data_IF_149610213484
#
_entry.id   IF_149610213484
#
_cell.length_a   1.000
_cell.length_b   1.000
_cell.length_c   1.000
_cell.angle_alpha   90.00
_cell.angle_beta   90.00
_cell.angle_gamma   90.00
#
_symmetry.space_group_name_H-M   'P 1'
#
loop_
_entity.id
_entity.type
_entity.pdbx_description
1 polymer ?
#
# COMPACT_ATOMS: atom_id res chain seq x y z
N UNK A 1 -10.97 9.42 -15.51
CA UNK A 1 -11.31 8.78 -16.44
C UNK A 1 -11.27 7.13 -15.01
N UNK A 2 -12.89 6.74 -15.22
CA UNK A 2 -13.32 5.77 -14.96
C UNK A 2 -14.03 4.97 -15.56
N UNK A 3 -12.98 3.96 -15.42
CA UNK A 3 -14.04 2.37 -16.49
C UNK A 3 -14.41 1.83 -15.11
N UNK A 4 -15.41 1.02 -15.90
CA UNK A 4 -16.10 -0.06 -14.83
C UNK A 4 -15.12 -1.09 -14.25
N UNK A 5 -15.39 -1.89 -13.04
CA UNK A 5 -14.61 -2.95 -12.67
C UNK A 5 -15.21 -4.19 -12.92
N UNK A 6 -15.71 -4.53 -14.29
CA UNK A 6 -15.64 -5.52 -15.03
C UNK A 6 -14.59 -6.41 -15.87
N UNK A 7 -14.76 -7.62 -15.26
CA UNK A 7 -13.55 -8.69 -15.78
C UNK A 7 -13.94 -9.14 -17.44
N UNK A 8 -12.91 -8.84 -18.08
CA UNK A 8 -13.07 -8.91 -19.45
C UNK A 8 -13.07 -10.86 -19.54
N UNK A 9 -11.64 -10.86 -19.23
CA UNK A 9 -10.72 -12.11 -19.48
C UNK A 9 -10.36 -12.38 -18.43
N UNK A 10 -10.54 -13.97 -18.12
CA UNK A 10 -9.77 -14.88 -17.21
C UNK A 10 -8.84 -15.84 -17.63
N UNK A 11 -7.30 -15.45 -17.36
CA UNK A 11 -6.38 -16.02 -17.97
C UNK A 11 -6.25 -17.99 -17.09
N UNK A 12 -6.42 -18.43 -18.21
CA UNK A 12 -6.55 -20.27 -17.66
C UNK A 12 -5.17 -20.65 -16.91
N UNK A 13 -5.40 -21.69 -15.93
CA UNK A 13 -4.45 -21.97 -15.01
C UNK A 13 -4.49 -20.90 -13.74
N UNK A 14 -4.85 -19.31 -13.86
CA UNK A 14 -4.41 -18.46 -13.12
C UNK A 14 -5.24 -18.79 -11.73
N UNK A 15 -4.94 -17.94 -10.73
CA UNK A 15 -5.52 -17.95 -9.40
C UNK A 15 -6.64 -17.24 -9.51
N UNK A 16 -7.41 -16.39 -10.35
CA UNK A 16 -8.62 -16.08 -10.58
C UNK A 16 -9.49 -16.98 -10.65
N UNK A 17 -9.10 -17.78 -11.93
CA UNK A 17 -10.01 -19.08 -12.86
C UNK A 17 -10.19 -19.74 -11.43
N UNK A 18 -8.90 -20.54 -10.49
CA UNK A 18 -9.24 -21.40 -9.62
C UNK A 18 -10.11 -20.79 -8.28
N UNK A 19 -10.15 -19.54 -8.31
CA UNK A 19 -11.13 -18.81 -7.44
C UNK A 19 -12.76 -18.55 -7.90
N UNK A 20 -12.75 -18.92 -9.29
CA UNK A 20 -14.00 -19.28 -9.81
C UNK A 20 -14.35 -17.69 -10.49
N UNK A 21 -13.68 -16.50 -10.81
CA UNK A 21 -14.07 -15.63 -12.11
C UNK A 21 -14.24 -16.29 -12.90
N UNK A 22 -15.79 -15.46 -13.49
CA UNK A 22 -15.82 -15.37 -14.73
C UNK A 22 -16.24 -14.33 -15.75
N UNK A 23 -15.97 -14.13 -16.89
CA UNK A 23 -15.79 -13.07 -17.68
C UNK A 23 -17.28 -12.55 -17.38
N UNK A 24 -17.74 -10.95 -17.35
CA UNK A 24 -18.57 -10.25 -17.43
C UNK A 24 -18.84 -9.81 -15.47
N UNK A 25 -17.87 -10.38 -14.54
CA UNK A 25 -17.81 -10.64 -13.25
C UNK A 25 -18.02 -8.93 -12.74
N UNK A 26 -18.57 -8.26 -12.09
CA UNK A 26 -18.36 -6.82 -11.62
C UNK A 26 -17.68 -6.77 -10.28
N UNK A 27 -16.57 -6.58 -9.86
CA UNK A 27 -16.07 -6.35 -8.74
C UNK A 27 -17.10 -5.20 -8.02
N UNK A 28 -17.62 -5.66 -7.05
CA UNK A 28 -17.81 -4.37 -5.82
C UNK A 28 -17.05 -3.84 -4.85
N UNK A 29 -16.06 -5.41 -4.15
CA UNK A 29 -15.83 -4.87 -3.37
C UNK A 29 -14.32 -5.50 -2.89
N UNK A 30 -13.36 -5.19 -2.05
CA UNK A 30 -11.82 -6.15 -2.28
C UNK A 30 -11.45 -6.06 -0.80
N UNK A 31 -11.95 -6.44 0.42
CA UNK A 31 -11.60 -6.49 1.95
C UNK A 31 -12.32 -5.29 2.29
N UNK A 32 -13.51 -4.98 1.76
CA UNK A 32 -14.63 -3.91 1.97
C UNK A 32 -13.89 -2.40 1.90
N UNK A 33 -13.20 -3.26 0.88
CA UNK A 33 -13.07 -1.67 0.18
C UNK A 33 -13.73 -1.59 -1.00
N UNK A 34 -14.85 -0.33 -1.18
CA UNK A 34 -15.31 -0.49 -2.09
C UNK A 34 -14.67 0.07 -3.42
N UNK A 35 -14.53 -0.42 -4.88
CA UNK A 35 -13.84 -0.44 -5.92
C UNK A 35 -14.47 0.17 -7.04
N UNK A 36 -14.50 1.28 -7.20
CA UNK A 36 -15.21 2.30 -8.40
C UNK A 36 -14.58 1.88 -9.88
N UNK A 37 -13.30 1.52 -10.09
CA UNK A 37 -12.80 1.08 -11.54
C UNK A 37 -12.30 0.17 -11.34
N UNK A 38 -11.75 -0.26 -12.47
CA UNK A 38 -10.90 -1.55 -12.64
C UNK A 38 -9.59 -1.43 -12.24
N UNK A 39 -8.73 0.06 -11.66
CA UNK A 39 -7.80 0.18 -12.07
C UNK A 39 -7.41 0.27 -9.96
N UNK A 40 -8.57 0.72 -9.38
CA UNK A 40 -8.53 0.89 -8.01
C UNK A 40 -8.98 -0.62 -7.66
N UNK A 41 -9.10 -1.71 -8.36
CA UNK A 41 -9.28 -3.34 -7.82
C UNK A 41 -7.65 -3.60 -8.25
N UNK A 42 -7.21 -3.29 -9.35
CA UNK A 42 -6.19 -3.71 -9.89
C UNK A 42 -4.51 -3.02 -8.76
N UNK A 43 -4.70 -2.21 -8.10
CA UNK A 43 -4.24 -1.42 -7.41
C UNK A 43 -4.23 -2.20 -6.18
N UNK A 44 -5.71 -2.29 -5.42
CA UNK A 44 -5.53 -3.52 -4.53
C UNK A 44 -5.12 -4.78 -4.80
N UNK A 45 -4.89 -5.35 -5.35
CA UNK A 45 -4.33 -6.47 -6.16
C UNK A 45 -3.02 -6.34 -6.10
N UNK A 46 -2.13 -5.49 -6.67
CA UNK A 46 -1.05 -5.54 -6.53
C UNK A 46 -0.06 -5.38 -5.83
N UNK A 47 -1.32 -4.58 -4.73
CA UNK A 47 -0.13 -4.27 -3.74
C UNK A 47 -0.51 -4.95 -2.29
N UNK A 48 -0.98 -6.13 -2.48
CA UNK A 48 -1.39 -7.26 -1.73
C UNK A 48 -0.89 -8.93 -2.36
N UNK A 49 0.91 -8.91 -2.22
CA UNK A 49 0.89 -10.39 -3.28
C UNK A 49 0.56 -11.14 -1.65
N UNK A 50 1.00 -12.48 -2.08
CA UNK A 50 0.78 -13.35 -1.12
C UNK A 50 0.07 -13.51 0.17
N UNK A 51 -0.77 -12.44 0.02
CA UNK A 51 -2.17 -12.24 1.27
C UNK A 51 -3.35 -12.60 0.75
N UNK A 52 -4.17 -13.39 1.53
CA UNK A 52 -5.27 -13.58 0.80
C UNK A 52 -6.28 -12.13 1.09
N UNK A 53 -7.19 -12.21 0.09
CA UNK A 53 -8.24 -10.85 -0.34
C UNK A 53 -9.55 -11.46 -0.31
N UNK A 54 -10.55 -11.08 0.08
CA UNK A 54 -11.71 -11.36 -0.02
C UNK A 54 -12.59 -10.07 -0.97
N UNK A 55 -13.06 -10.64 -1.95
CA UNK A 55 -13.32 -9.88 -3.15
C UNK A 55 -15.17 -10.33 -3.36
N UNK A 56 -15.70 -9.08 -3.36
CA UNK A 56 -17.51 -9.45 -3.30
C UNK A 56 -17.18 -8.76 -4.84
N UNK A 57 -18.43 -9.58 -5.47
CA UNK A 57 -18.41 -9.89 -7.07
C UNK A 57 -19.88 -9.55 -7.19
N UNK A 58 -20.39 -8.91 -8.25
CA UNK A 58 -21.55 -8.97 -8.84
C UNK A 58 -21.84 -10.34 -10.27
N UNK A 59 -22.18 -11.24 -10.28
CA UNK A 59 -22.84 -12.12 -11.63
C UNK A 59 -24.15 -11.98 -11.79
N UNK A 60 -24.42 -11.47 -12.34
CA UNK A 60 -25.55 -11.14 -13.12
C UNK A 60 -27.01 -10.62 -11.87
N UNK A 61 -27.72 -11.01 -11.37
CA UNK A 61 -28.18 -11.01 -10.14
C UNK A 61 -27.84 -11.11 -8.70
N UNK A 62 -27.05 -11.68 -9.19
CA UNK A 62 -26.28 -12.14 -7.77
C UNK A 62 -25.13 -11.45 -7.23
N UNK A 63 -24.98 -11.61 -5.72
CA UNK A 63 -23.64 -10.99 -5.21
C UNK A 63 -22.98 -12.48 -4.26
N UNK A 64 -21.76 -12.43 -5.11
CA UNK A 64 -20.82 -13.84 -4.51
C UNK A 64 -19.55 -13.31 -4.10
N UNK A 65 -19.15 -14.12 -2.98
CA UNK A 65 -17.60 -13.47 -2.41
C UNK A 65 -16.66 -14.60 -2.94
N UNK A 66 -15.78 -14.33 -3.56
CA UNK A 66 -14.60 -14.91 -3.62
C UNK A 66 -13.61 -14.52 -3.05
N UNK A 67 -12.09 -15.75 -2.43
CA UNK A 67 -11.86 -15.84 -1.59
C UNK A 67 -9.76 -16.35 -2.37
N UNK A 68 -9.06 -15.42 -2.77
CA UNK A 68 -8.24 -15.95 -3.28
C UNK A 68 -6.82 -14.90 -2.44
N UNK A 69 -5.44 -16.08 -3.17
CA UNK A 69 -4.43 -15.16 -2.61
C UNK A 69 -3.74 -14.94 -4.10
N UNK A 70 -2.97 -13.95 -4.18
CA UNK A 70 -2.39 -13.08 -5.50
C UNK A 70 -0.54 -13.27 -5.28
N UNK A 71 -0.71 -14.33 -6.56
CA UNK A 71 0.79 -14.36 -6.68
C UNK A 71 1.76 -13.72 -7.12
N UNK A 72 2.56 -13.74 -5.88
CA UNK A 72 3.52 -12.59 -6.29
C UNK A 72 4.67 -12.71 -7.25
N UNK A 73 4.50 -11.77 -8.12
CA UNK A 73 5.39 -11.42 -9.21
C UNK A 73 6.68 -10.10 -9.65
N UNK A 74 7.30 -10.72 -10.09
CA UNK A 74 8.32 -9.47 -10.05
C UNK A 74 8.18 -8.70 -11.46
N UNK A 75 7.53 -7.23 -11.74
CA UNK A 75 7.53 -6.86 -12.51
C UNK A 75 8.66 -5.79 -12.71
N UNK A 76 9.07 -4.99 -14.11
CA UNK A 76 10.15 -3.92 -14.07
C UNK A 76 9.04 -2.97 -14.68
N UNK A 77 8.92 -1.63 -13.60
CA UNK A 77 8.34 -0.45 -13.84
C UNK A 77 9.21 0.35 -15.22
N UNK A 78 8.43 0.77 -15.88
CA UNK A 78 8.85 2.03 -16.96
C UNK A 78 10.03 2.46 -16.42
N UNK A 79 10.57 2.98 -15.71
CA UNK A 79 12.30 3.02 -15.16
C UNK A 79 12.63 1.82 -14.86
N UNK A 80 12.89 0.52 -15.12
CA UNK A 80 13.32 -0.27 -15.06
C UNK A 80 14.02 -0.72 -13.55
N UNK A 81 13.24 -0.31 -12.84
CA UNK A 81 12.70 -0.60 -11.17
C UNK A 81 12.15 -2.30 -11.09
N UNK A 82 12.32 -3.02 -10.59
CA UNK A 82 12.10 -3.73 -10.28
C UNK A 82 10.87 -3.92 -9.20
N UNK A 83 9.69 -4.39 -9.09
CA UNK A 83 8.66 -4.20 -7.88
C UNK A 83 8.04 -5.59 -8.20
N UNK A 84 7.82 -6.15 -7.21
CA UNK A 84 7.09 -7.64 -6.30
C UNK A 84 5.92 -6.80 -6.19
N UNK A 85 4.63 -7.28 -7.40
CA UNK A 85 3.23 -7.10 -7.33
C UNK A 85 2.59 -8.85 -7.19
N UNK A 86 1.31 -8.40 -6.36
CA UNK A 86 0.43 -9.30 -6.61
C UNK A 86 -0.47 -9.63 -7.77
N UNK A 87 -0.53 -10.83 -8.48
CA UNK A 87 -1.31 -11.19 -9.75
C UNK A 87 -2.40 -11.83 -9.64
N UNK A 88 -3.06 -11.80 -10.11
CA UNK A 88 -4.29 -13.28 -10.04
C UNK A 88 -4.77 -13.43 -11.34
N UNK A 89 -3.79 -13.04 -12.48
CA UNK A 89 -4.65 -13.36 -13.99
C UNK A 89 -6.11 -13.19 -14.34
N UNK A 90 -6.70 -11.70 -14.25
CA UNK A 90 -7.58 -11.20 -14.67
C UNK A 90 -6.62 -10.33 -15.82
N UNK A 91 -7.94 -9.94 -17.22
CA UNK A 91 -7.96 -9.08 -17.61
C UNK A 91 -9.05 -8.22 -18.00
N UNK A 92 -8.92 -6.63 -18.43
CA UNK A 92 -9.97 -6.19 -18.61
C UNK A 92 -10.00 -5.93 -20.07
N UNK A 93 -10.97 -6.24 -20.55
CA UNK A 93 -11.51 -5.46 -22.17
C UNK A 93 -11.79 -4.41 -22.45
N UNK A 94 -11.03 -3.75 -22.84
CA UNK A 94 -10.77 -2.63 -23.41
C UNK A 94 -11.73 -2.46 -24.75
N UNK A 95 -13.24 -1.85 -24.58
CA UNK A 95 -13.85 -1.22 -25.60
C UNK A 95 -13.28 0.04 -25.43
N UNK A 96 -12.66 0.90 -26.78
CA UNK A 96 -13.03 2.48 -26.54
C UNK A 96 -13.54 3.37 -25.91
N UNK A 97 -15.10 3.15 -26.05
CA UNK A 97 -15.81 3.43 -25.57
C UNK A 97 -16.53 3.88 -24.35
N UNK A 98 -15.94 2.63 -23.74
CA UNK A 98 -15.77 2.37 -21.39
C UNK A 98 -15.07 3.31 -20.96
N UNK A 99 -14.55 4.36 -21.47
CA UNK A 99 -13.99 5.36 -20.73
C UNK A 99 -14.38 6.88 -20.65
N UNK A 100 -15.47 6.71 -19.74
CA UNK A 100 -16.28 8.14 -19.37
C UNK A 100 -15.04 9.30 -18.29
N UNK A 101 -14.79 10.27 -19.24
CA UNK A 101 -14.36 10.90 -18.26
C UNK A 101 -15.27 11.76 -16.81
N UNK A 102 -14.53 11.00 -15.63
CA UNK A 102 -15.41 11.34 -14.46
C UNK A 102 -14.51 13.04 -14.14
N UNK A 103 -15.54 13.76 -13.33
CA UNK A 103 -15.06 15.09 -12.63
C UNK A 103 -16.38 15.01 -11.94
N UNK A 104 -15.47 14.82 -10.47
CA UNK A 104 -16.22 14.70 -9.57
C UNK A 104 -16.18 16.31 -9.13
N UNK A 105 -17.34 16.42 -8.04
CA UNK A 105 -17.62 18.16 -7.29
C UNK A 105 -16.84 18.20 -6.47
N UNK A 106 -16.82 19.49 -5.70
CA UNK A 106 -15.86 19.40 -5.01
C UNK A 106 -16.34 18.69 -3.34
N UNK A 107 -17.56 18.90 -3.43
CA UNK A 107 -17.79 17.61 -1.90
C UNK A 107 -17.49 16.26 -1.98
N UNK A 108 -17.43 16.09 -3.71
CA UNK A 108 -17.25 14.69 -4.09
C UNK A 108 -15.96 14.44 -4.03
N UNK A 109 -15.12 15.06 -4.43
CA UNK A 109 -13.52 15.27 -4.44
C UNK A 109 -12.64 14.98 -2.90
N UNK A 110 -13.83 15.74 -2.05
CA UNK A 110 -13.17 15.46 -0.54
C UNK A 110 -13.30 14.13 0.03
N UNK A 111 -14.59 13.50 -0.58
CA UNK A 111 -14.68 12.16 0.11
C UNK A 111 -14.02 11.21 -0.68
N UNK A 112 -13.67 11.36 -1.95
CA UNK A 112 -12.73 10.70 -2.64
C UNK A 112 -11.19 10.80 -1.89
N UNK A 113 -10.98 11.61 -1.52
CA UNK A 113 -9.43 11.90 -0.71
C UNK A 113 -9.39 11.39 0.25
N UNK A 114 -10.77 11.16 1.72
CA UNK A 114 -10.68 10.65 2.61
C UNK A 114 -10.86 9.11 2.53
N UNK A 115 -11.40 8.45 1.12
CA UNK A 115 -11.08 7.33 1.21
C UNK A 115 -9.46 6.57 0.48
N UNK A 116 -9.36 7.63 -0.16
CA UNK A 116 -7.98 7.09 -0.71
C UNK A 116 -7.16 7.23 0.63
N UNK A 117 -7.08 8.13 1.66
CA UNK A 117 -6.51 8.61 2.62
C UNK A 117 -6.49 7.30 3.70
N UNK A 118 -7.95 7.01 4.01
CA UNK A 118 -8.32 5.25 4.49
C UNK A 118 -7.58 4.07 4.02
N UNK A 119 -7.38 3.89 2.33
CA UNK A 119 -6.86 2.86 1.62
C UNK A 119 -5.45 2.69 2.36
N UNK A 120 -4.64 4.17 2.40
CA UNK A 120 -2.86 4.54 2.61
C UNK A 120 -3.11 3.77 4.03
N UNK A 121 -4.09 4.63 4.90
CA UNK A 121 -3.52 3.72 6.01
C UNK A 121 -3.88 2.52 6.63
N UNK A 122 -4.57 1.94 6.08
CA UNK A 122 -4.59 0.20 6.11
C UNK A 122 -3.92 -0.06 5.38
N UNK A 123 -3.69 0.11 4.14
CA UNK A 123 -2.81 -0.50 3.64
C UNK A 123 -1.20 -0.88 4.45
N UNK A 124 -0.74 0.74 4.63
CA UNK A 124 0.61 0.72 5.65
C UNK A 124 0.35 -0.28 7.51
N UNK A 125 -0.94 0.27 7.89
CA UNK A 125 -0.89 -0.56 9.39
C UNK A 125 -0.69 -2.09 8.75
N UNK A 126 -1.45 -2.59 7.95
CA UNK A 126 -1.63 -4.17 7.23
C UNK A 126 -0.11 -4.41 6.87
N UNK A 127 1.02 -3.52 6.06
CA UNK A 127 2.00 -4.62 5.69
C UNK A 127 2.87 -3.90 7.33
N UNK A 128 2.62 -3.50 7.90
CA UNK A 128 3.90 -3.13 9.18
C UNK A 128 3.00 -4.99 10.07
N UNK A 129 1.84 -5.02 10.11
CA UNK A 129 1.19 -5.79 10.79
C UNK A 129 1.78 -7.14 10.46
N UNK A 130 2.26 -7.38 8.82
CA UNK A 130 2.97 -8.66 8.28
C UNK A 130 4.59 -8.73 8.42
N UNK A 131 5.37 -7.47 8.82
CA UNK A 131 6.46 -7.27 9.90
C UNK A 131 6.17 -8.05 11.06
N UNK A 132 5.28 -7.76 12.23
CA UNK A 132 5.18 -8.00 13.40
C UNK A 132 5.32 -9.66 13.02
N UNK A 133 4.52 -10.49 12.33
CA UNK A 133 3.86 -11.77 12.19
C UNK A 133 4.73 -12.40 11.66
N UNK A 134 6.18 -11.60 10.96
CA UNK A 134 7.38 -12.45 10.45
C UNK A 134 6.88 -12.14 8.62
N UNK A 135 5.81 -12.07 8.24
CA UNK A 135 5.87 -12.14 6.84
C UNK A 135 5.97 -10.93 6.11
N UNK A 136 6.64 -9.97 6.42
CA UNK A 136 6.73 -8.73 5.95
C UNK A 136 8.34 -8.96 5.11
N UNK A 137 8.54 -8.74 4.04
CA UNK A 137 9.31 -8.58 2.95
C UNK A 137 10.54 -7.27 3.04
N UNK A 138 11.77 -7.75 3.45
CA UNK A 138 12.67 -6.33 3.81
C UNK A 138 12.75 -5.65 2.72
N UNK A 139 13.03 -6.96 1.63
CA UNK A 139 12.99 -6.15 -0.02
C UNK A 139 11.93 -5.00 -0.21
N UNK A 140 11.11 -5.03 0.14
CA UNK A 140 9.69 -3.99 -0.28
C UNK A 140 10.08 -2.73 0.92
N UNK A 141 11.36 -2.34 1.92
CA UNK A 141 11.42 -1.33 2.82
C UNK A 141 12.42 -0.71 1.76
N UNK A 142 11.99 0.74 1.12
CA UNK A 142 13.11 1.31 0.73
C UNK A 142 13.64 2.60 1.18
N UNK A 143 14.74 2.60 1.59
CA UNK A 143 15.80 3.98 2.20
C UNK A 143 15.61 5.18 1.36
N UNK A 144 16.25 6.07 1.37
CA UNK A 144 16.76 7.44 1.59
C UNK A 144 17.13 7.63 0.31
N UNK A 145 17.97 6.54 -0.36
CA UNK A 145 18.39 6.60 -1.52
C UNK A 145 17.38 6.35 -2.67
N UNK A 146 16.49 5.16 -2.10
CA UNK A 146 15.31 4.34 -3.23
C UNK A 146 14.54 5.98 -3.61
N UNK A 147 14.13 6.08 -2.49
CA UNK A 147 12.96 7.76 -2.31
C UNK A 147 13.85 8.61 -3.41
N UNK A 148 15.07 9.38 -3.44
CA UNK A 148 15.53 9.83 -3.61
C UNK A 148 15.05 9.83 -5.46
N UNK A 149 16.00 8.35 -6.33
CA UNK A 149 16.04 7.96 -7.40
C UNK A 149 14.69 8.37 -7.71
N UNK A 150 13.68 7.70 -6.95
CA UNK A 150 12.01 7.52 -7.62
C UNK A 150 11.65 9.31 -7.42
N UNK A 151 11.85 10.47 -6.52
CA UNK A 151 11.31 11.19 -6.70
C UNK A 151 11.90 12.15 -7.87
N UNK A 152 13.75 11.95 -8.48
CA UNK A 152 14.29 12.41 -9.59
C UNK A 152 13.39 11.35 -10.73
N UNK A 153 12.80 10.50 -10.25
CA UNK A 153 11.91 9.59 -12.07
C UNK A 153 10.96 10.38 -11.88
N UNK A 154 10.12 10.53 -10.60
CA UNK A 154 8.84 10.95 -10.91
C UNK A 154 8.58 12.77 -11.18
N UNK A 155 9.94 13.50 -11.33
CA UNK A 155 9.97 14.56 -11.95
C UNK A 155 9.62 14.39 -13.07
N UNK A 156 10.38 13.58 -13.73
CA UNK A 156 10.62 13.68 -15.52
C UNK A 156 9.00 13.46 -15.98
N UNK A 157 7.84 12.72 -15.10
CA UNK A 157 6.27 12.98 -15.52
C UNK A 157 5.73 13.84 -15.13
N UNK A 158 6.43 15.17 -14.89
CA UNK A 158 5.20 16.75 -14.81
C UNK A 158 5.17 17.06 -13.53
N UNK A 159 4.89 18.26 -13.30
CA UNK A 159 4.40 18.86 -11.29
C UNK A 159 3.57 18.32 -11.33
N UNK A 160 2.44 17.69 -11.68
CA UNK A 160 1.31 17.04 -11.15
C UNK A 160 2.24 15.48 -10.42
N UNK A 161 2.33 15.03 -11.22
CA UNK A 161 3.04 13.26 -10.81
C UNK A 161 3.53 13.72 -9.26
N UNK A 162 4.67 14.94 -9.47
CA UNK A 162 5.55 15.44 -8.89
C UNK A 162 4.76 15.59 -7.17
N UNK A 163 3.88 16.07 -7.24
CA UNK A 163 2.89 16.93 -5.77
C UNK A 163 2.29 15.64 -5.74
N UNK A 164 1.43 15.00 -6.60
CA UNK A 164 1.16 13.54 -5.77
C UNK A 164 2.23 12.62 -5.30
N UNK A 165 3.20 12.98 -6.02
CA UNK A 165 4.23 12.03 -4.62
C UNK A 165 4.47 12.57 -3.67
N UNK A 166 4.70 13.62 -3.51
CA UNK A 166 4.78 14.72 -2.38
C UNK A 166 3.94 14.59 -1.24
N UNK A 167 2.89 14.48 -1.46
CA UNK A 167 1.46 14.06 -0.87
C UNK A 167 1.22 12.93 -0.20
N UNK A 168 1.81 11.61 -0.83
CA UNK A 168 1.96 10.53 -0.89
C UNK A 168 3.13 10.19 0.46
N UNK A 169 4.23 10.88 0.09
CA UNK A 169 5.16 10.68 1.03
C UNK A 169 4.81 11.66 2.78
N UNK A 170 4.28 12.57 2.45
CA UNK A 170 3.75 13.36 3.88
C UNK A 170 2.72 12.77 4.66
N UNK A 171 1.83 12.37 3.72
CA UNK A 171 0.91 11.12 4.29
C UNK A 171 1.68 9.95 5.12
N UNK A 172 2.70 9.20 4.44
CA UNK A 172 3.70 8.16 5.07
C UNK A 172 3.95 8.46 6.05
N UNK A 173 4.82 10.01 5.92
CA UNK A 173 5.79 10.26 7.38
C UNK A 173 4.90 10.86 8.06
N UNK A 174 3.64 10.91 7.97
CA UNK A 174 2.69 10.84 8.60
C UNK A 174 2.32 10.04 9.88
N UNK A 175 1.62 8.75 9.21
CA UNK A 175 1.35 7.38 9.44
C UNK A 175 2.57 7.27 10.64
N UNK A 176 4.06 7.30 9.83
CA UNK A 176 5.13 6.53 10.48
C UNK A 176 5.41 7.52 12.02
N UNK A 177 4.89 8.47 12.31
CA UNK A 177 5.22 9.48 13.40
C UNK A 177 3.96 8.84 14.17
N UNK A 178 2.74 8.29 13.88
CA UNK A 178 2.04 8.11 15.11
C UNK A 178 2.29 6.68 15.26
N UNK A 179 3.32 5.80 15.05
CA UNK A 179 3.79 4.64 15.92
C UNK A 179 4.25 4.86 16.99
N UNK A 180 4.06 3.77 17.83
CA UNK A 180 4.56 4.09 19.25
C UNK A 180 5.77 3.55 19.45
N UNK A 181 6.69 4.19 18.87
CA UNK A 181 8.09 4.16 19.47
C UNK A 181 8.48 5.62 19.86
N UNK A 182 9.05 5.39 20.98
CA UNK A 182 9.87 6.64 21.91
C UNK A 182 10.76 7.11 20.85
N UNK A 183 10.63 8.40 20.68
CA UNK A 183 11.64 9.42 19.57
C UNK A 183 10.15 10.07 18.61
N UNK A 184 9.37 8.80 18.60
CA UNK A 184 8.65 9.68 17.45
C UNK A 184 7.07 10.84 17.93
N UNK A 185 6.43 11.36 17.69
CA UNK A 185 4.81 11.70 18.05
C UNK A 185 4.05 10.77 18.53
N UNK A 186 3.68 9.48 17.79
CA UNK A 186 3.26 8.30 18.63
C UNK A 186 3.63 8.06 20.03
N UNK A 187 4.96 8.18 20.26
CA UNK A 187 5.37 7.49 21.15
C UNK A 187 5.51 8.40 22.50
N UNK A 188 5.14 10.07 22.04
CA UNK A 188 5.01 10.93 23.43
C UNK A 188 3.08 10.88 23.81
N UNK A 189 2.71 10.58 22.28
CA UNK A 189 1.01 10.31 23.02
C UNK A 189 0.85 8.76 23.75
N UNK A 190 1.87 7.81 23.74
CA UNK A 190 1.76 6.94 24.56
C UNK A 190 2.45 6.83 25.71
N UNK A 191 2.88 7.92 26.36
CA UNK A 191 3.45 8.34 26.96
C UNK A 191 2.25 9.10 27.94
N UNK A 192 1.44 10.25 27.29
CA UNK A 192 0.49 11.08 27.94
C UNK A 192 -0.62 9.83 27.80
N UNK A 193 -0.79 8.68 27.16
CA UNK A 193 -1.77 8.00 27.74
C UNK A 193 -1.64 6.98 29.15
N UNK A 194 -0.44 6.61 28.75
CA UNK A 194 0.30 6.06 29.96
C UNK A 194 0.05 6.98 31.32
N UNK A 195 0.38 8.48 31.47
CA UNK A 195 0.22 9.04 32.34
C UNK A 195 -1.34 8.98 32.80
N UNK A 196 -1.97 8.99 31.81
CA UNK A 196 -3.63 9.35 31.81
C UNK A 196 -4.06 8.18 32.99
N UNK A 197 -3.94 7.00 32.72
CA UNK A 197 -4.19 6.44 33.15
C UNK A 197 -3.43 5.84 34.42
N UNK A 198 -2.20 6.33 34.49
CA UNK A 198 -1.82 6.07 35.75
C UNK A 198 -1.74 7.29 37.18
N UNK A 199 -2.42 8.30 36.67
CA UNK A 199 -2.47 9.86 37.14
C UNK A 199 -1.43 10.08 38.00
N UNK A 200 0.00 10.05 37.20
CA UNK A 200 1.10 10.04 37.66
C UNK A 200 1.76 10.53 36.55
N UNK A 201 3.00 11.39 36.38
CA UNK A 201 3.90 11.67 35.48
C UNK A 201 5.07 10.51 35.10
N UNK A 202 5.43 10.16 34.15
CA UNK A 202 6.33 9.48 33.70
C UNK A 202 7.74 9.88 34.28
N UNK A 203 8.38 8.93 35.52
CA UNK A 203 9.98 9.99 35.49
C UNK A 203 11.04 9.88 33.82
N UNK A 204 11.92 10.73 34.63
CA UNK A 204 12.64 11.10 33.35
C UNK A 204 13.56 10.18 32.93
N UNK A 205 14.25 9.21 34.25
CA UNK A 205 14.47 8.26 33.99
C UNK A 205 13.92 6.95 32.57
N UNK A 206 12.90 6.97 32.67
CA UNK A 206 11.98 5.86 31.97
C UNK A 206 12.01 6.98 30.37
N UNK A 207 11.20 7.93 29.97
CA UNK A 207 11.51 8.89 29.30
C UNK A 207 12.72 8.84 28.45
N UNK A 208 13.82 9.16 29.06
CA UNK A 208 14.88 8.94 28.64
C UNK A 208 15.43 7.48 28.30
N UNK A 209 15.40 6.65 28.89
CA UNK A 209 15.52 5.22 28.65
C UNK A 209 14.70 4.90 26.94
N UNK A 210 13.67 4.97 27.02
CA UNK A 210 12.05 5.00 25.83
C UNK A 210 13.31 5.74 24.72
N UNK A 211 14.07 7.13 25.05
CA UNK A 211 14.18 7.97 24.08
C UNK A 211 15.25 7.14 23.01
N UNK A 212 16.48 6.95 23.73
CA UNK A 212 17.68 5.97 23.79
C UNK A 212 17.20 5.12 23.26
N UNK A 213 16.32 4.08 23.26
CA UNK A 213 16.12 2.67 22.88
C UNK A 213 15.19 3.08 21.21
N UNK A 214 14.07 4.38 21.25
CA UNK A 214 13.87 5.26 20.10
C UNK A 214 14.68 5.29 19.05
N UNK A 215 15.65 5.87 20.19
CA UNK A 215 16.91 6.62 18.67
C UNK A 215 18.01 5.15 18.20
N UNK A 216 17.91 4.77 19.04
CA UNK A 216 19.02 3.07 18.51
C UNK A 216 18.06 2.42 17.29
N UNK A 217 16.67 2.11 17.59
CA UNK A 217 15.68 1.37 16.88
C UNK A 217 15.85 2.38 15.59
N UNK A 218 15.49 4.16 15.34
CA UNK A 218 15.63 4.19 14.04
C UNK A 218 16.94 4.41 13.58
N UNK A 219 17.83 4.36 13.97
CA UNK A 219 19.14 4.49 13.41
C UNK A 219 19.35 2.95 12.82
N UNK A 220 19.42 2.02 13.81
CA UNK A 220 19.07 0.98 12.80
C UNK A 220 18.65 0.41 11.81
N UNK A 221 17.24 0.92 11.81
CA UNK A 221 16.53 0.99 10.79
C UNK A 221 16.92 1.74 9.44
N UNK A 222 17.68 2.77 9.55
CA UNK A 222 18.06 3.72 9.18
C UNK A 222 19.86 3.06 8.01
N UNK A 223 20.40 2.57 8.90
CA UNK A 223 21.68 2.28 8.17
C UNK A 223 21.11 0.70 7.76
N UNK A 224 20.33 -0.12 7.90
CA UNK A 224 19.43 -1.30 7.20
C UNK A 224 18.82 -0.77 6.07
N UNK A 225 18.23 -0.15 5.89
CA UNK A 225 17.97 0.46 4.37
C UNK A 225 18.78 1.16 3.60
N UNK A 226 19.46 1.99 4.39
CA UNK A 226 21.04 2.77 3.51
C UNK A 226 21.57 1.45 2.94
N UNK A 227 21.72 0.30 3.89
CA UNK A 227 22.55 -0.56 3.08
C UNK A 227 21.97 -1.57 2.12
N UNK A 228 20.59 -1.72 3.02
CA UNK A 228 19.97 -2.60 1.55
C UNK A 228 19.92 -1.93 0.02
N UNK A 229 19.10 -0.40 -0.04
CA UNK A 229 19.42 0.56 -1.25
C UNK A 229 20.60 0.34 -1.62
N UNK A 230 21.91 0.11 -1.00
CA UNK A 230 23.36 0.47 -1.95
C UNK A 230 23.75 -0.84 -2.32
N UNK A 231 23.35 -2.12 -1.56
CA UNK A 231 24.48 -3.33 -1.64
C UNK A 231 23.57 -4.18 -2.51
N UNK A 232 22.41 -4.23 -2.27
CA UNK A 232 20.97 -5.14 -2.77
C UNK A 232 20.92 -4.84 -4.54
N UNK A 233 20.78 -3.76 -4.34
CA UNK A 233 20.56 -3.04 -5.92
C UNK A 233 21.97 -3.18 -6.45
N UNK A 234 22.92 -3.24 -6.19
CA UNK A 234 24.44 -3.09 -6.75
C UNK A 234 24.45 -4.09 -7.08
N UNK A 235 24.58 -5.28 -6.31
CA UNK A 235 25.19 -6.75 -6.19
C UNK A 235 24.17 -7.76 -6.78
N UNK A 236 22.64 -7.72 -6.93
CA UNK A 236 21.59 -8.75 -7.60
C UNK A 236 22.00 -9.71 -6.71
N UNK A 237 22.13 -9.79 -4.91
CA UNK A 237 22.54 -11.28 -4.65
C UNK A 237 21.23 -11.96 -3.86
N UNK A 238 20.19 -11.62 -4.08
CA UNK A 238 18.39 -11.79 -4.17
C UNK A 238 18.06 -11.82 -5.00
N UNK A 239 18.57 -12.40 -6.15
CA UNK A 239 17.62 -13.09 -7.59
C UNK A 239 17.36 -14.54 -7.50
#
# INVERSE_FOLDING_TARGET
>A
YTVPAVIGEVIAGSVAEAAGFEPGDKILSVDGYVVRGFEDFQRYVATSPAREVVIEIERGASKRVLNLVPEPVVIQDRFGNDQRIGRIGVSRDIEETDVELYKPGPVEAVGMTVEEIRFIVQRTAAFLGDFFVGRGDVQQLSGPVKVAKVSGQVATLGVVALVNLMALLSLNIGIFNLLPVPMLDGGHLLYYLIEAVRGRPLSMRVQEMGFRFGFALVLALMVFTLFNDTVFDHFGILR
#
